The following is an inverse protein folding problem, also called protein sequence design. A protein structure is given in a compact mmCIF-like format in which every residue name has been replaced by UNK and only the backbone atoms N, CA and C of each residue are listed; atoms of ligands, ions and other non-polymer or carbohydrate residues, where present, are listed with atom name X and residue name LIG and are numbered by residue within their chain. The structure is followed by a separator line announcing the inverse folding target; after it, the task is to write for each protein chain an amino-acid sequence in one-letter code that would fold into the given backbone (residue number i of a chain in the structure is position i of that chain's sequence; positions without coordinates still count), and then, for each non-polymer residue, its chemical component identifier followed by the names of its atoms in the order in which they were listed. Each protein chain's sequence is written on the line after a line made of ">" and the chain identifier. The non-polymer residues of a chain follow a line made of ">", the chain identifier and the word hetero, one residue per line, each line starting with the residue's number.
data_IF_613791897949
#
_entry.id   IF_613791897949
#
_cell.length_a   1.000
_cell.length_b   1.000
_cell.length_c   1.000
_cell.angle_alpha   90.00
_cell.angle_beta   90.00
_cell.angle_gamma   90.00
#
_symmetry.space_group_name_H-M   'P 1'
#
loop_
_entity.id
_entity.type
_entity.pdbx_description
1 polymer ?
#
# COMPACT_ATOMS: atom_id res chain seq x y z
N UNK A 1 23.55 38.44 -28.14
CA UNK A 1 24.25 37.32 -27.00
C UNK A 1 23.93 37.43 -25.37
N UNK A 2 23.64 35.79 -25.00
CA UNK A 2 23.21 35.69 -23.90
C UNK A 2 23.08 34.56 -23.50
N UNK A 3 24.81 34.80 -22.30
CA UNK A 3 25.52 33.55 -22.09
C UNK A 3 24.73 32.31 -21.12
N UNK A 4 24.15 31.54 -21.54
CA UNK A 4 23.62 30.32 -20.35
C UNK A 4 24.86 29.92 -19.77
N UNK A 5 24.50 29.96 -18.30
CA UNK A 5 25.54 29.31 -16.76
C UNK A 5 24.67 28.38 -16.48
N UNK A 6 24.83 27.28 -17.05
CA UNK A 6 24.68 26.09 -16.02
C UNK A 6 25.47 25.80 -15.08
N UNK A 7 24.67 25.60 -13.80
CA UNK A 7 25.57 25.13 -12.62
C UNK A 7 25.29 24.15 -12.41
N UNK A 8 26.52 23.23 -12.44
CA UNK A 8 26.59 21.99 -12.66
C UNK A 8 26.70 21.48 -11.10
N UNK A 9 25.70 21.29 -10.29
CA UNK A 9 25.66 20.40 -8.70
C UNK A 9 26.35 19.06 -9.19
N UNK A 10 27.98 18.95 -8.72
CA UNK A 10 28.28 17.54 -8.20
C UNK A 10 27.23 17.26 -6.77
N UNK A 11 26.30 16.43 -6.85
CA UNK A 11 26.24 15.20 -6.15
C UNK A 11 27.04 14.38 -5.44
N UNK A 12 28.13 14.59 -4.39
CA UNK A 12 28.83 13.75 -3.51
C UNK A 12 28.01 12.84 -2.71
N UNK A 13 27.42 11.75 -3.29
CA UNK A 13 27.23 10.39 -2.45
C UNK A 13 28.31 10.57 -1.25
N UNK A 14 27.75 10.20 0.18
CA UNK A 14 28.80 10.27 1.39
C UNK A 14 29.59 9.14 0.82
N UNK A 15 30.58 8.83 1.03
CA UNK A 15 31.85 8.27 0.65
C UNK A 15 31.50 6.30 1.77
N UNK A 16 30.61 6.57 2.97
CA UNK A 16 30.48 5.44 3.36
C UNK A 16 28.75 4.85 3.52
N UNK A 17 28.19 4.01 3.77
CA UNK A 17 27.22 3.67 3.99
C UNK A 17 27.31 3.75 5.59
N UNK A 18 26.86 5.24 6.26
CA UNK A 18 26.31 4.86 7.37
C UNK A 18 24.95 3.92 7.79
N UNK A 19 25.24 3.18 8.60
CA UNK A 19 24.68 1.95 9.35
C UNK A 19 23.17 2.64 10.15
N UNK A 20 22.15 2.46 9.31
CA UNK A 20 20.82 2.93 9.65
C UNK A 20 20.42 1.96 10.59
N UNK A 21 20.87 2.49 12.09
CA UNK A 21 20.36 1.91 13.52
C UNK A 21 19.11 1.28 13.49
N UNK A 22 18.42 0.27 13.54
CA UNK A 22 16.36 -0.02 13.22
C UNK A 22 15.93 0.99 14.55
N UNK A 23 15.08 1.97 14.67
CA UNK A 23 14.80 2.64 15.79
C UNK A 23 13.88 0.98 17.08
N UNK A 24 14.04 0.30 16.31
CA UNK A 24 13.11 -1.23 17.60
C UNK A 24 14.86 -2.07 17.95
N UNK A 25 15.56 -1.58 17.59
CA UNK A 25 17.01 -1.93 17.67
C UNK A 25 17.06 -1.07 19.60
N UNK A 26 16.65 0.11 19.74
CA UNK A 26 16.67 0.71 21.01
C UNK A 26 15.77 0.34 21.76
N UNK A 27 14.63 -0.56 22.00
CA UNK A 27 13.92 -0.55 23.11
C UNK A 27 14.08 -1.65 23.79
N UNK A 28 14.67 -1.29 24.81
CA UNK A 28 15.09 -2.07 26.05
C UNK A 28 13.74 -2.53 26.82
N UNK A 29 13.31 -3.34 25.81
CA UNK A 29 11.44 -4.05 26.85
C UNK A 29 12.46 -5.56 26.96
N UNK A 30 12.07 -6.03 28.11
CA UNK A 30 12.18 -6.91 29.25
C UNK A 30 11.19 -8.01 29.03
N UNK A 31 10.84 -8.60 27.35
CA UNK A 31 9.79 -9.38 26.87
C UNK A 31 9.57 -10.65 27.86
N UNK A 32 10.74 -11.06 27.89
CA UNK A 32 10.89 -12.28 28.87
C UNK A 32 9.59 -12.65 30.37
N UNK A 33 9.85 -11.46 30.78
CA UNK A 33 8.85 -11.27 32.38
C UNK A 33 7.27 -10.40 31.50
N UNK A 34 7.05 -9.97 30.64
CA UNK A 34 6.11 -9.26 29.81
C UNK A 34 5.30 -10.74 29.61
N UNK A 35 5.88 -11.80 29.25
CA UNK A 35 5.47 -13.26 28.67
C UNK A 35 5.15 -14.19 29.93
N UNK A 36 5.64 -14.13 31.02
CA UNK A 36 5.48 -14.84 32.21
C UNK A 36 4.75 -13.74 33.34
N UNK A 37 4.08 -12.48 32.56
CA UNK A 37 2.95 -12.20 33.00
C UNK A 37 3.25 -11.33 34.00
N UNK A 38 4.29 -10.53 34.11
CA UNK A 38 5.16 -9.67 35.22
C UNK A 38 4.42 -8.36 35.22
N UNK A 39 3.49 -8.21 36.38
CA UNK A 39 2.97 -6.85 36.31
C UNK A 39 3.86 -5.54 36.40
N UNK A 40 4.39 -5.74 37.16
CA UNK A 40 5.24 -4.23 37.11
C UNK A 40 6.01 -3.67 35.52
N UNK A 41 6.44 -5.30 35.23
CA UNK A 41 6.97 -4.74 33.64
C UNK A 41 5.77 -4.57 32.86
N UNK A 42 4.80 -5.26 32.87
CA UNK A 42 3.57 -5.09 31.70
C UNK A 42 3.12 -3.51 32.59
N UNK A 43 2.95 -2.95 33.11
CA UNK A 43 2.25 -1.48 33.90
C UNK A 43 3.68 -0.18 33.24
N UNK A 44 4.50 -0.97 33.23
CA UNK A 44 5.85 -0.26 32.53
C UNK A 44 5.76 0.09 31.30
N UNK A 45 5.68 -1.25 30.90
CA UNK A 45 5.66 -0.98 29.38
C UNK A 45 4.41 -0.50 28.23
N UNK A 46 3.10 -0.18 29.39
CA UNK A 46 1.89 0.70 28.70
C UNK A 46 2.14 1.89 28.91
N UNK A 47 2.97 2.65 29.43
CA UNK A 47 3.93 4.27 29.79
C UNK A 47 4.73 4.58 28.92
N UNK A 48 5.02 3.43 28.21
CA UNK A 48 6.17 3.54 26.93
C UNK A 48 5.18 4.53 26.00
N UNK A 49 5.41 5.63 25.79
CA UNK A 49 5.46 6.45 24.55
C UNK A 49 6.67 6.80 24.08
N UNK A 50 6.64 6.51 22.14
CA UNK A 50 7.61 7.10 21.96
C UNK A 50 6.93 8.12 20.95
N UNK A 51 8.07 9.40 21.37
CA UNK A 51 8.08 10.77 20.90
C UNK A 51 8.40 10.54 19.19
N UNK A 52 7.48 10.74 18.54
CA UNK A 52 7.52 10.67 16.84
C UNK A 52 7.77 11.79 16.65
N UNK A 53 7.97 12.88 17.36
CA UNK A 53 8.46 14.06 16.73
C UNK A 53 9.88 14.76 16.25
N UNK A 54 11.02 14.03 16.36
CA UNK A 54 12.46 13.96 15.65
C UNK A 54 12.07 13.09 14.64
N UNK A 55 11.00 11.92 14.09
CA UNK A 55 11.23 11.67 12.83
C UNK A 55 10.55 12.35 12.08
N UNK A 56 9.24 12.84 12.89
CA UNK A 56 8.23 13.75 11.91
C UNK A 56 8.88 15.28 11.34
N UNK A 57 9.89 15.85 12.53
CA UNK A 57 10.53 16.74 12.02
C UNK A 57 11.62 16.12 11.01
N UNK A 58 12.55 15.74 10.85
CA UNK A 58 13.29 15.26 9.91
C UNK A 58 12.41 14.69 8.34
N UNK A 59 11.51 14.55 8.87
CA UNK A 59 10.37 14.06 7.27
C UNK A 59 9.88 14.92 7.05
N UNK A 60 9.08 16.11 7.81
CA UNK A 60 9.00 17.59 7.08
C UNK A 60 10.78 18.14 6.83
N UNK A 61 11.50 18.27 7.70
CA UNK A 61 12.16 18.85 7.21
C UNK A 61 13.04 18.31 6.01
N UNK A 62 12.70 17.65 5.28
CA UNK A 62 13.35 16.76 3.80
C UNK A 62 12.37 17.64 2.89
N UNK A 63 11.32 17.36 3.29
CA UNK A 63 10.07 18.09 2.47
C UNK A 63 10.47 19.37 2.15
N UNK A 64 10.72 19.94 3.19
CA UNK A 64 11.10 21.45 2.95
C UNK A 64 11.78 21.99 2.55
N UNK A 65 13.24 20.92 1.97
CA UNK A 65 14.06 21.89 1.52
C UNK A 65 13.57 20.97 -0.10
N UNK A 66 12.32 20.74 -0.49
CA UNK A 66 11.42 20.43 -1.61
C UNK A 66 11.24 21.62 -1.91
N UNK A 67 11.04 22.80 -1.38
CA UNK A 67 10.41 23.89 -2.33
C UNK A 67 10.28 23.76 -3.82
N UNK A 68 9.34 22.85 -4.39
CA UNK A 68 8.39 23.07 -5.87
C UNK A 68 7.71 23.51 -4.88
N UNK A 69 6.95 24.73 -4.98
CA UNK A 69 5.84 25.40 -5.96
C UNK A 69 5.62 25.13 -6.95
N UNK A 70 4.88 23.55 -7.60
CA UNK A 70 4.07 23.33 -8.54
C UNK A 70 2.82 23.12 -7.91
N UNK A 71 1.63 24.28 -8.73
CA UNK A 71 0.54 24.17 -8.58
C UNK A 71 0.15 22.40 -9.19
N UNK A 72 -0.23 21.99 -7.79
CA UNK A 72 -1.16 20.50 -7.62
C UNK A 72 -2.22 20.37 -8.55
N UNK A 73 -2.24 20.47 -9.65
CA UNK A 73 -3.50 20.17 -10.67
C UNK A 73 -3.46 18.42 -10.00
N UNK A 74 -4.79 18.02 -9.03
CA UNK A 74 -4.63 16.79 -8.48
C UNK A 74 -4.24 16.34 -9.70
N UNK A 75 -3.60 15.07 -9.38
CA UNK A 75 -2.94 14.14 -9.70
C UNK A 75 -4.23 13.00 -9.88
N UNK A 76 -4.72 13.02 -11.33
CA UNK A 76 -5.75 12.48 -11.99
C UNK A 76 -5.09 11.07 -12.51
N UNK A 77 -5.25 9.99 -11.82
CA UNK A 77 -5.00 8.74 -12.10
C UNK A 77 -5.87 8.06 -13.69
N UNK A 78 -5.10 7.06 -13.67
CA UNK A 78 -5.90 6.35 -15.01
C UNK A 78 -6.25 5.04 -14.40
N UNK A 79 -7.41 4.46 -14.99
CA UNK A 79 -7.48 3.05 -14.83
C UNK A 79 -6.65 2.34 -15.36
N UNK A 80 -5.92 1.36 -14.09
CA UNK A 80 -4.65 0.31 -14.95
C UNK A 80 -5.31 -0.33 -16.32
N UNK A 81 -6.78 -0.69 -16.25
CA UNK A 81 -7.01 -1.68 -16.91
C UNK A 81 -7.43 -0.83 -18.05
N UNK A 82 -7.73 0.14 -18.48
CA UNK A 82 -7.11 1.16 -19.46
C UNK A 82 -5.95 0.91 -20.17
N UNK A 83 -5.12 0.60 -19.89
CA UNK A 83 -3.42 0.38 -20.17
C UNK A 83 -3.34 -1.02 -20.65
N UNK A 84 -4.04 -2.11 -20.57
CA UNK A 84 -3.36 -3.11 -20.69
C UNK A 84 -3.58 -3.33 -22.30
N UNK A 85 -2.84 -3.92 -23.02
CA UNK A 85 -2.43 -4.14 -24.59
C UNK A 85 -2.88 -5.66 -24.71
N UNK A 86 -4.02 -6.06 -24.22
CA UNK A 86 -4.85 -7.67 -24.62
C UNK A 86 -5.98 -7.32 -25.31
N UNK A 87 -6.08 -8.18 -26.22
CA UNK A 87 -7.36 -7.58 -27.34
C UNK A 87 -8.19 -8.86 -26.72
N UNK A 88 -8.81 -8.30 -25.46
CA UNK A 88 -9.75 -9.63 -24.92
C UNK A 88 -10.95 -9.94 -25.61
N UNK A 89 -11.07 -9.23 -26.61
CA UNK A 89 -12.66 -9.40 -27.40
C UNK A 89 -12.05 -10.80 -28.70
N UNK A 90 -11.06 -10.82 -29.31
CA UNK A 90 -10.36 -11.52 -30.05
C UNK A 90 -10.17 -12.85 -29.32
N UNK A 91 -9.93 -12.82 -27.88
CA UNK A 91 -9.61 -14.07 -26.63
C UNK A 91 -10.79 -15.00 -26.69
N UNK A 92 -12.21 -14.08 -26.25
CA UNK A 92 -12.78 -14.27 -25.84
C UNK A 92 -13.91 -15.13 -26.91
N UNK A 93 -13.54 -14.61 -28.34
CA UNK A 93 -13.85 -15.38 -29.63
C UNK A 93 -13.80 -16.39 -29.74
N UNK A 94 -12.25 -16.93 -29.23
CA UNK A 94 -11.71 -18.08 -29.55
C UNK A 94 -10.49 -18.21 -30.48
N UNK A 95 -9.91 -17.09 -30.74
CA UNK A 95 -8.79 -16.35 -31.76
C UNK A 95 -7.77 -17.24 -31.34
N UNK A 96 -7.39 -18.46 -32.05
CA UNK A 96 -6.08 -18.92 -31.64
C UNK A 96 -4.72 -18.35 -31.33
N UNK A 97 -4.40 -17.15 -31.96
CA UNK A 97 -3.26 -16.10 -32.17
C UNK A 97 -3.36 -15.04 -31.17
N UNK A 98 -4.48 -14.71 -30.57
CA UNK A 98 -4.73 -13.55 -29.89
C UNK A 98 -4.25 -14.27 -28.33
N UNK A 99 -5.19 -15.11 -28.70
CA UNK A 99 -4.80 -16.56 -27.08
C UNK A 99 -3.07 -16.93 -27.05
N UNK A 100 -3.03 -17.61 -28.18
CA UNK A 100 -1.16 -17.66 -27.90
C UNK A 100 -0.61 -16.81 -27.56
N UNK A 101 -0.69 -15.09 -27.86
CA UNK A 101 -0.18 -14.04 -27.82
C UNK A 101 -0.42 -13.44 -26.20
N UNK A 102 -1.51 -13.65 -25.58
CA UNK A 102 -2.27 -13.25 -24.27
C UNK A 102 -1.03 -14.07 -23.23
N UNK A 103 -0.85 -15.76 -23.37
CA UNK A 103 -0.31 -16.64 -22.86
C UNK A 103 1.15 -16.25 -22.71
N UNK A 104 1.69 -15.25 -23.31
CA UNK A 104 3.34 -14.97 -23.30
C UNK A 104 3.55 -13.94 -22.35
N UNK A 105 1.90 -13.08 -22.24
CA UNK A 105 1.70 -11.50 -21.53
C UNK A 105 2.26 -11.59 -20.09
N UNK A 106 3.33 -10.68 -20.02
CA UNK A 106 2.99 -10.46 -18.47
C UNK A 106 2.65 -9.35 -17.51
N UNK A 107 2.50 -9.05 -16.53
CA UNK A 107 2.17 -7.70 -15.97
C UNK A 107 3.55 -7.63 -14.77
N UNK A 108 3.90 -6.07 -15.01
CA UNK A 108 4.98 -5.66 -14.28
C UNK A 108 4.14 -4.55 -13.51
N UNK A 109 4.31 -5.33 -11.63
CA UNK A 109 3.67 -4.58 -10.63
C UNK A 109 4.22 -3.19 -10.61
N UNK A 110 5.41 -2.88 -10.75
CA UNK A 110 6.85 -2.19 -10.15
C UNK A 110 5.82 -0.77 -9.85
N UNK A 111 5.89 -0.39 -11.14
CA UNK A 111 5.37 0.77 -11.95
C UNK A 111 4.10 1.71 -10.71
N UNK A 112 3.50 0.29 -10.81
CA UNK A 112 2.01 1.18 -9.75
C UNK A 112 2.66 0.59 -8.31
N UNK A 113 3.09 -0.40 -7.48
CA UNK A 113 3.79 -0.20 -6.36
C UNK A 113 4.38 1.52 -6.15
N UNK A 114 5.25 1.70 -7.36
CA UNK A 114 6.01 3.20 -7.16
C UNK A 114 4.94 4.64 -6.70
N UNK A 115 3.86 3.85 -7.79
CA UNK A 115 2.96 5.26 -7.48
C UNK A 115 1.99 5.35 -6.27
N UNK A 116 1.86 4.05 -5.73
CA UNK A 116 0.86 3.95 -4.59
C UNK A 116 2.14 4.12 -3.39
N UNK A 117 3.13 4.03 -3.55
CA UNK A 117 4.29 4.40 -2.32
C UNK A 117 4.02 5.94 -2.17
N UNK A 118 4.31 6.72 -3.49
CA UNK A 118 4.33 8.24 -3.83
C UNK A 118 3.26 9.02 -3.67
N UNK A 119 2.20 8.46 -3.33
CA UNK A 119 0.99 9.37 -3.54
C UNK A 119 0.39 9.95 -2.54
N UNK A 120 -0.05 11.30 -2.35
CA UNK A 120 0.18 11.97 -1.15
C UNK A 120 -1.66 11.41 -0.53
N UNK A 121 -2.81 11.02 -1.27
CA UNK A 121 -3.58 10.48 -1.14
C UNK A 121 -3.28 9.05 -1.70
N UNK A 122 -2.93 8.01 -1.02
CA UNK A 122 -2.73 6.79 -1.13
C UNK A 122 -4.79 6.25 -1.48
N UNK A 123 -5.55 6.88 -0.94
CA UNK A 123 -6.94 5.99 -0.41
C UNK A 123 -7.43 6.61 -2.19
N UNK A 124 -7.38 8.03 -2.69
CA UNK A 124 -7.68 8.08 -4.11
C UNK A 124 -6.84 7.34 -5.08
N UNK A 125 -5.94 7.09 -4.84
CA UNK A 125 -4.92 6.20 -5.73
C UNK A 125 -5.40 5.27 -6.11
N UNK A 126 -5.22 4.41 -4.94
CA UNK A 126 -6.13 2.95 -4.69
C UNK A 126 -7.55 2.96 -5.50
N UNK A 127 -8.55 3.70 -5.61
CA UNK A 127 -9.91 3.78 -6.15
C UNK A 127 -10.00 3.94 -7.38
N UNK A 128 -9.01 4.97 -7.67
CA UNK A 128 -9.20 5.97 -8.80
C UNK A 128 -7.95 4.59 -10.38
N UNK A 129 -7.00 4.27 -9.25
CA UNK A 129 -6.02 3.69 -10.66
C UNK A 129 -6.91 1.96 -10.67
N UNK A 130 -7.21 1.66 -9.61
CA UNK A 130 -7.89 0.10 -10.12
C UNK A 130 -9.30 0.34 -9.95
N UNK A 131 -10.24 0.83 -10.75
CA UNK A 131 -11.33 1.55 -11.21
C UNK A 131 -12.41 0.70 -9.85
N UNK A 132 -11.76 1.50 -9.10
CA UNK A 132 -12.86 0.93 -7.30
C UNK A 132 -14.49 1.63 -7.90
N UNK A 133 -15.22 0.62 -8.54
CA UNK A 133 -16.40 1.72 -9.24
C UNK A 133 -17.56 1.49 -8.32
N UNK A 134 -18.09 2.70 -7.98
CA UNK A 134 -19.46 3.00 -7.20
C UNK A 134 -20.34 2.87 -8.21
N UNK A 135 -20.25 1.55 -9.33
CA UNK A 135 -20.90 1.73 -10.37
C UNK A 135 -22.22 1.31 -9.55
N UNK A 136 -23.64 1.89 -10.46
CA UNK A 136 -24.94 1.88 -10.33
C UNK A 136 -25.56 0.41 -9.52
N UNK A 137 -25.87 0.92 -8.23
CA UNK A 137 -26.11 -0.15 -7.14
C UNK A 137 -27.65 -0.11 -7.58
N UNK A 138 -28.39 -1.26 -8.21
CA UNK A 138 -29.65 -1.79 -8.46
C UNK A 138 -30.56 -1.95 -7.60
N UNK A 139 -31.81 -1.53 -6.97
CA UNK A 139 -32.45 -1.89 -5.61
C UNK A 139 -32.48 -3.48 -5.69
N UNK A 140 -32.52 -3.64 -6.20
CA UNK A 140 -32.44 -5.33 -6.18
C UNK A 140 -31.29 -5.90 -5.53
N UNK A 141 -29.90 -5.06 -5.86
CA UNK A 141 -28.53 -5.84 -5.33
C UNK A 141 -28.54 -5.42 -3.79
N UNK A 142 -29.05 -4.13 -3.79
CA UNK A 142 -29.33 -3.61 -2.40
C UNK A 142 -30.15 -4.43 -1.21
N UNK A 143 -31.04 -5.25 -1.61
CA UNK A 143 -31.77 -6.22 -0.90
C UNK A 143 -31.22 -7.49 -0.87
N UNK A 144 -29.53 -8.11 -1.18
CA UNK A 144 -29.14 -8.81 -1.15
C UNK A 144 -27.70 -8.65 -0.68
N UNK A 145 -27.41 -8.05 0.45
CA UNK A 145 -26.01 -7.73 0.64
C UNK A 145 -25.41 -8.80 0.75
N UNK A 146 -24.18 -8.65 0.41
CA UNK A 146 -23.42 -9.99 0.72
C UNK A 146 -21.85 -9.85 1.68
N UNK A 147 -21.41 -10.90 1.75
CA UNK A 147 -20.34 -11.00 2.95
C UNK A 147 -19.13 -11.90 1.91
N UNK A 148 -18.27 -11.18 1.92
CA UNK A 148 -16.65 -12.25 1.26
C UNK A 148 -15.45 -12.36 2.43
N UNK A 149 -15.18 -12.90 2.43
CA UNK A 149 -13.94 -13.76 2.77
C UNK A 149 -12.42 -13.88 2.01
N UNK A 150 -11.85 -13.72 2.01
CA UNK A 150 -10.08 -13.71 1.49
C UNK A 150 -9.10 -13.78 2.33
N UNK A 151 -8.76 -14.62 1.89
CA UNK A 151 -6.90 -14.77 2.53
C UNK A 151 -5.88 -14.98 1.60
N UNK A 152 -5.17 -13.96 1.86
CA UNK A 152 -4.04 -13.15 1.42
C UNK A 152 -2.85 -13.02 1.68
N UNK A 153 -1.73 -13.08 1.15
CA UNK A 153 -0.63 -13.56 1.88
C UNK A 153 0.73 -12.86 0.70
N UNK A 154 0.77 -12.10 -0.55
CA UNK A 154 2.04 -11.67 -1.45
C UNK A 154 0.66 -11.30 -2.74
N UNK A 155 1.52 -9.82 -3.31
CA UNK A 155 1.34 -9.41 -4.30
C UNK A 155 0.33 -8.19 -4.02
N UNK A 156 0.23 -6.98 -3.29
CA UNK A 156 -0.46 -6.30 -3.23
C UNK A 156 -1.60 -6.02 -4.53
N UNK A 157 -0.68 -5.47 -5.62
CA UNK A 157 -1.47 -5.06 -6.48
C UNK A 157 -3.05 -6.19 -7.43
N UNK A 158 -2.26 -7.22 -6.97
CA UNK A 158 -3.11 -8.50 -7.52
C UNK A 158 -4.15 -8.77 -6.84
N UNK A 159 -4.07 -8.24 -5.44
CA UNK A 159 -5.25 -8.32 -4.43
C UNK A 159 -6.52 -7.11 -4.65
N UNK A 160 -5.73 -6.05 -5.01
CA UNK A 160 -6.44 -4.79 -5.37
C UNK A 160 -7.64 -5.29 -6.69
N UNK A 161 -6.95 -5.75 -7.92
CA UNK A 161 -7.32 -6.26 -8.63
C UNK A 161 -8.53 -7.03 -8.54
N UNK A 162 -8.38 -7.90 -7.86
CA UNK A 162 -9.15 -9.50 -7.50
C UNK A 162 -10.11 -8.31 -6.33
N UNK A 163 -10.17 -7.37 -5.18
CA UNK A 163 -11.57 -6.93 -4.92
C UNK A 163 -12.22 -5.45 -5.63
N UNK A 164 -11.51 -4.92 -6.61
CA UNK A 164 -12.05 -4.25 -7.62
C UNK A 164 -13.19 -4.70 -8.67
N UNK A 165 -13.14 -6.03 -8.69
CA UNK A 165 -13.29 -6.95 -9.69
C UNK A 165 -14.97 -6.77 -9.20
N UNK A 166 -15.08 -7.46 -8.02
CA UNK A 166 -16.25 -7.25 -6.98
C UNK A 166 -16.99 -6.43 -5.77
N UNK A 167 -16.07 -5.69 -6.26
CA UNK A 167 -16.48 -4.16 -4.90
C UNK A 167 -17.69 -3.48 -5.10
N UNK A 168 -18.23 -3.55 -3.99
CA UNK A 168 -19.75 -2.96 -3.91
C UNK A 168 -20.05 -2.25 -2.55
N UNK A 169 -20.81 -1.21 -2.65
CA UNK A 169 -19.96 -0.30 -1.15
C UNK A 169 -21.24 -0.95 -0.10
N UNK A 170 -22.39 -1.92 -0.46
CA UNK A 170 -23.19 -2.36 0.50
C UNK A 170 -22.86 -3.77 0.56
N UNK A 171 -21.81 -4.22 0.12
CA UNK A 171 -21.36 -5.73 0.92
C UNK A 171 -20.10 -5.25 1.30
N UNK A 172 -20.17 -6.41 2.44
CA UNK A 172 -18.77 -6.61 3.57
C UNK A 172 -17.68 -7.21 3.27
N UNK A 173 -16.28 -7.16 2.87
CA UNK A 173 -15.13 -7.98 2.95
C UNK A 173 -14.61 -8.05 3.98
N UNK A 174 -14.49 -8.78 4.45
CA UNK A 174 -13.26 -9.54 5.39
C UNK A 174 -12.11 -10.20 4.79
N UNK A 175 -10.71 -9.57 5.14
CA UNK A 175 -9.52 -9.90 4.23
C UNK A 175 -8.52 -10.27 5.24
N UNK A 176 -8.39 -12.17 5.69
CA UNK A 176 -7.17 -12.53 6.77
C UNK A 176 -5.91 -12.34 6.24
N UNK A 177 -5.07 -11.01 6.68
CA UNK A 177 -3.87 -11.46 6.28
C UNK A 177 -2.92 -12.47 6.50
N UNK A 178 -2.22 -13.36 5.57
CA UNK A 178 -1.61 -13.97 6.33
C UNK A 178 -0.21 -13.70 7.65
N UNK A 179 0.04 -14.46 8.57
CA UNK A 179 1.06 -14.01 9.47
C UNK A 179 2.95 -14.28 8.53
N UNK A 180 2.71 -15.05 7.66
CA UNK A 180 4.02 -15.22 6.82
C UNK A 180 4.28 -13.78 5.89
N UNK A 181 3.09 -13.16 5.41
CA UNK A 181 3.21 -12.16 4.39
C UNK A 181 4.44 -11.37 5.17
N UNK A 182 5.14 -10.44 3.96
CA UNK A 182 6.48 -9.65 4.43
C UNK A 182 5.70 -8.42 4.95
N UNK A 183 6.53 -7.55 5.54
CA UNK A 183 5.96 -6.43 6.06
C UNK A 183 5.07 -4.90 5.48
N UNK A 184 5.61 -5.31 3.81
CA UNK A 184 5.78 -4.07 2.96
C UNK A 184 4.12 -4.49 2.44
N UNK A 185 3.62 -6.07 2.31
CA UNK A 185 2.65 -5.90 1.73
C UNK A 185 1.40 -6.13 3.14
N UNK A 186 1.54 -6.31 4.42
CA UNK A 186 0.81 -6.25 5.50
C UNK A 186 1.17 -4.76 5.97
N UNK A 187 1.84 -3.94 5.57
CA UNK A 187 1.39 -2.08 5.51
C UNK A 187 -0.04 -1.45 4.44
N UNK A 188 0.51 -2.11 3.23
CA UNK A 188 -0.33 -2.03 2.42
C UNK A 188 -2.01 -2.39 2.38
N UNK A 189 -1.88 -3.69 2.74
CA UNK A 189 -3.17 -4.14 3.82
C UNK A 189 -3.88 -3.18 4.52
N UNK A 190 -3.27 -3.01 5.41
CA UNK A 190 -3.44 -2.41 6.48
C UNK A 190 -4.12 -0.65 6.22
N UNK A 191 -3.06 0.03 5.01
CA UNK A 191 -3.76 0.93 4.53
C UNK A 191 -4.97 0.86 3.76
N UNK A 192 -4.87 0.03 3.18
CA UNK A 192 -6.45 -0.42 2.31
C UNK A 192 -7.90 -0.71 3.36
N UNK A 193 -7.56 -1.35 4.22
CA UNK A 193 -8.33 -1.30 5.60
C UNK A 193 -8.82 -0.07 6.15
N UNK A 194 -8.09 1.22 5.53
CA UNK A 194 -8.29 2.35 6.38
C UNK A 194 -9.44 3.34 4.99
N UNK A 195 -9.34 2.91 3.81
CA UNK A 195 -9.75 3.55 2.80
C UNK A 195 -11.15 3.70 2.68
N UNK A 196 -11.35 2.13 2.94
CA UNK A 196 -12.71 1.39 2.81
C UNK A 196 -13.76 1.36 4.23
N UNK A 197 -14.77 1.89 4.52
CA UNK A 197 -15.22 1.42 5.67
C UNK A 197 -15.68 0.04 5.54
N UNK A 198 -16.15 -0.30 4.64
CA UNK A 198 -16.61 -1.99 4.44
C UNK A 198 -15.63 -2.95 4.13
N UNK A 199 -14.10 -2.48 4.39
CA UNK A 199 -13.56 -3.82 4.19
C UNK A 199 -12.21 -3.89 5.43
N UNK A 200 -12.46 -4.90 5.79
CA UNK A 200 -12.19 -5.19 7.39
C UNK A 200 -10.77 -5.99 6.77
N UNK A 201 -9.86 -5.52 7.88
CA UNK A 201 -8.20 -5.81 7.52
C UNK A 201 -8.15 -6.68 8.93
N UNK A 202 -8.39 -8.33 8.85
CA UNK A 202 -7.63 -9.25 9.69
C UNK A 202 -6.10 -10.11 9.91
N UNK A 203 -5.36 -9.35 10.15
CA UNK A 203 -3.92 -9.98 10.65
C UNK A 203 -3.97 -10.75 11.75
N UNK A 204 -2.70 -11.65 11.81
CA UNK A 204 -2.60 -11.59 13.37
C UNK A 204 -2.08 -10.52 13.48
N UNK A 205 -2.87 -9.46 14.86
CA UNK A 205 -2.13 -8.73 15.44
C UNK A 205 -0.79 -9.41 16.08
N UNK A 206 -0.09 -8.11 15.72
CA UNK A 206 1.40 -8.48 16.34
C UNK A 206 1.48 -9.31 17.57
N UNK A 207 1.58 -10.84 17.63
CA UNK A 207 2.47 -11.37 18.54
C UNK A 207 3.63 -10.69 18.35
N UNK A 208 4.14 -9.97 18.89
CA UNK A 208 5.82 -9.24 18.76
C UNK A 208 6.53 -10.47 18.55
N UNK A 209 7.07 -11.03 17.05
CA UNK A 209 8.46 -11.84 17.61
C UNK A 209 9.56 -10.86 18.63
N UNK A 210 9.36 -11.66 19.45
CA UNK A 210 10.30 -11.56 20.42
C UNK A 210 11.41 -12.58 19.70
N UNK A 211 12.61 -12.28 19.26
CA UNK A 211 13.36 -13.08 18.92
C UNK A 211 13.68 -14.41 20.22
#
# INVERSE_FOLDING_TARGET
>A
MSSNNYFRIQLTLPSEPEAYKDILDELDLDCKRIFEGDRNVIEQAKEWTYDTNPIEELLFAADDRIQLTLPVEPQAYKDILDEIDLDCKRILEGDRNAIEQAKEWTYDTNPVEEILLSADDRCRAIEELFGFNKKDVTPDELQYPLAYGAVVYKNFIQVLFMLSAFYRPHNEYCIAVSGSADKIFKFFMAQLGKCFSNIHIMGPMHKYPCE
#
